data_IF_663367241089
#
_entry.id   IF_663367241089
#
_cell.length_a   1.000
_cell.length_b   1.000
_cell.length_c   1.000
_cell.angle_alpha   90.00
_cell.angle_beta   90.00
_cell.angle_gamma   90.00
#
_symmetry.space_group_name_H-M   'P 1'
#
loop_
_entity.id
_entity.type
_entity.pdbx_description
1 polymer ?
#
# COMPACT_ATOMS: atom_id res chain seq x y z
N UNK A 1 -17.57 -10.93 22.36
CA UNK A 1 -17.98 -10.50 20.76
C UNK A 1 -18.42 -11.55 20.18
N UNK A 2 -17.20 -12.89 19.78
CA UNK A 2 -17.72 -13.96 18.76
C UNK A 2 -18.33 -14.83 19.00
N UNK A 3 -19.07 -14.89 20.89
CA UNK A 3 -20.31 -15.36 21.14
C UNK A 3 -21.54 -14.66 20.82
N UNK A 4 -21.29 -13.15 20.21
CA UNK A 4 -23.07 -12.62 20.09
C UNK A 4 -23.58 -13.22 18.49
N UNK A 5 -22.57 -13.50 17.82
CA UNK A 5 -23.06 -13.45 16.40
C UNK A 5 -22.39 -14.24 15.53
N UNK A 6 -20.79 -14.69 16.11
CA UNK A 6 -19.79 -15.51 14.91
C UNK A 6 -20.35 -17.13 15.17
N UNK A 7 -20.57 -17.82 14.13
CA UNK A 7 -20.88 -18.79 13.89
C UNK A 7 -19.50 -19.65 13.18
N UNK A 8 -19.05 -20.51 14.09
CA UNK A 8 -18.31 -21.04 14.28
C UNK A 8 -17.90 -22.06 12.60
N UNK A 9 -18.81 -21.99 11.86
CA UNK A 9 -18.66 -22.82 10.51
C UNK A 9 -18.61 -21.70 9.78
N UNK A 10 -18.87 -19.97 9.48
CA UNK A 10 -19.04 -19.20 8.80
C UNK A 10 -17.35 -19.01 8.09
N UNK A 11 -17.75 -19.22 7.02
CA UNK A 11 -16.75 -19.08 5.86
C UNK A 11 -15.65 -17.93 6.35
N UNK A 12 -13.87 -18.09 6.06
CA UNK A 12 -13.03 -16.72 6.48
C UNK A 12 -13.06 -15.61 6.39
N UNK A 13 -13.90 -15.23 5.02
CA UNK A 13 -14.10 -14.13 4.05
C UNK A 13 -15.47 -13.42 5.29
N UNK A 14 -16.28 -14.22 5.44
CA UNK A 14 -17.37 -13.55 5.70
C UNK A 14 -16.96 -13.44 7.63
N UNK A 15 -16.09 -14.13 8.52
CA UNK A 15 -15.60 -13.62 9.62
C UNK A 15 -14.87 -12.63 9.48
N UNK A 16 -13.93 -12.47 8.55
CA UNK A 16 -12.81 -10.69 8.19
C UNK A 16 -13.62 -9.73 7.93
N UNK A 17 -14.40 -10.18 7.13
CA UNK A 17 -15.80 -8.97 6.82
C UNK A 17 -16.53 -8.37 7.87
N UNK A 18 -16.79 -9.39 9.00
CA UNK A 18 -17.68 -9.06 10.48
C UNK A 18 -16.55 -8.54 10.96
N UNK A 19 -15.40 -9.01 11.42
CA UNK A 19 -14.37 -8.23 12.42
C UNK A 19 -14.32 -6.61 12.05
N UNK A 20 -13.86 -6.88 11.00
CA UNK A 20 -13.79 -5.07 10.32
C UNK A 20 -14.88 -4.72 11.00
N UNK A 21 -16.19 -4.46 10.10
CA UNK A 21 -17.28 -3.48 10.41
C UNK A 21 -17.64 -3.55 11.75
N UNK A 22 -17.24 -4.37 13.14
CA UNK A 22 -17.49 -3.93 13.85
C UNK A 22 -15.65 -3.56 14.85
N UNK A 23 -14.93 -2.83 14.21
CA UNK A 23 -13.81 -2.10 14.37
C UNK A 23 -13.20 -2.95 15.12
N UNK A 24 -12.41 -4.30 14.26
CA UNK A 24 -11.33 -4.79 14.68
C UNK A 24 -10.97 -4.99 13.75
N UNK A 25 -10.01 -4.00 13.18
CA UNK A 25 -9.62 -3.24 11.66
C UNK A 25 -8.14 -4.27 11.88
N UNK A 26 -7.34 -4.05 12.81
CA UNK A 26 -6.11 -4.28 13.62
C UNK A 26 -5.83 -5.77 13.55
N UNK A 27 -6.86 -6.80 13.93
CA UNK A 27 -6.85 -7.95 14.26
C UNK A 27 -7.02 -8.90 12.76
N UNK A 28 -8.07 -7.76 11.53
CA UNK A 28 -8.14 -8.28 10.31
C UNK A 28 -7.25 -8.62 10.05
N UNK A 29 -6.21 -7.09 10.06
CA UNK A 29 -4.80 -6.51 9.36
C UNK A 29 -3.54 -7.82 9.55
N UNK A 30 -3.60 -8.25 10.50
CA UNK A 30 -2.75 -8.99 11.29
C UNK A 30 -2.69 -10.76 10.87
N UNK A 31 -4.18 -11.06 10.36
CA UNK A 31 -4.31 -12.14 9.78
C UNK A 31 -4.10 -12.48 8.33
N UNK A 32 -4.75 -11.11 7.72
CA UNK A 32 -4.33 -11.00 6.29
C UNK A 32 -2.41 -10.77 6.30
N UNK A 33 -1.84 -10.20 7.11
CA UNK A 33 -0.42 -10.02 6.97
C UNK A 33 0.52 -11.53 6.90
N UNK A 34 -0.05 -12.40 7.48
CA UNK A 34 0.41 -13.48 7.95
C UNK A 34 -0.16 -14.82 7.29
N UNK A 35 -1.68 -14.86 6.59
CA UNK A 35 -1.75 -15.26 5.49
C UNK A 35 -1.06 -14.99 4.03
N UNK A 36 -0.34 -13.84 3.67
CA UNK A 36 0.53 -13.67 2.61
C UNK A 36 1.72 -13.39 2.82
N UNK A 37 2.28 -13.96 4.43
CA UNK A 37 3.53 -14.18 4.34
C UNK A 37 3.73 -16.05 3.99
N UNK A 38 2.50 -16.80 4.03
CA UNK A 38 2.41 -17.73 3.95
C UNK A 38 2.55 -18.27 2.55
N UNK A 39 1.79 -17.29 1.74
CA UNK A 39 2.07 -16.95 0.10
C UNK A 39 2.98 -16.89 -0.74
N UNK A 40 4.17 -18.14 -1.00
CA UNK A 40 5.26 -17.90 -1.46
C UNK A 40 5.55 -17.01 -3.21
N UNK A 41 4.20 -16.73 -3.46
CA UNK A 41 4.14 -15.95 -4.49
C UNK A 41 3.36 -14.43 -4.49
N UNK A 42 3.52 -14.10 -2.68
CA UNK A 42 3.06 -13.02 -2.42
C UNK A 42 4.16 -11.87 -2.74
N UNK A 43 5.44 -12.25 -2.61
CA UNK A 43 7.16 -11.02 -2.58
C UNK A 43 7.01 -10.75 -3.88
N UNK A 44 6.02 -11.92 -5.41
CA UNK A 44 6.27 -11.57 -6.51
C UNK A 44 5.08 -10.26 -6.88
N UNK A 45 4.02 -10.73 -6.31
CA UNK A 45 2.92 -9.97 -6.04
C UNK A 45 3.17 -8.47 -5.67
N UNK A 46 4.36 -8.37 -4.47
CA UNK A 46 4.62 -6.92 -4.17
C UNK A 46 5.45 -6.43 -5.00
N UNK A 47 6.36 -7.07 -6.02
CA UNK A 47 6.84 -6.39 -7.00
C UNK A 47 6.30 -6.07 -8.26
N UNK A 48 4.67 -6.11 -8.14
CA UNK A 48 3.58 -5.51 -9.29
C UNK A 48 3.92 -3.67 -8.70
N UNK A 49 4.93 -3.46 -10.06
CA UNK A 49 5.03 -2.12 -9.86
C UNK A 49 3.86 -1.05 -10.17
N UNK A 50 3.17 -1.70 -10.97
CA UNK A 50 1.79 -1.31 -11.03
C UNK A 50 0.95 -0.47 -10.27
N UNK A 51 0.56 -1.38 -9.18
CA UNK A 51 0.55 -1.10 -7.75
C UNK A 51 0.46 0.70 -7.22
N UNK A 52 1.72 0.64 -7.20
CA UNK A 52 2.07 1.61 -6.67
C UNK A 52 2.37 2.96 -7.57
N UNK A 53 2.56 2.19 -9.12
CA UNK A 53 2.59 3.42 -10.01
C UNK A 53 0.69 3.82 -10.47
N UNK A 54 0.18 2.89 -10.12
CA UNK A 54 -1.28 3.55 -10.18
C UNK A 54 -1.66 4.48 -9.28
N UNK A 55 -1.33 4.12 -7.60
CA UNK A 55 -1.36 5.05 -6.74
C UNK A 55 -0.34 6.43 -6.59
N UNK A 56 0.43 6.62 -7.00
CA UNK A 56 1.50 7.39 -6.99
C UNK A 56 1.75 7.97 -8.13
N UNK A 57 1.14 7.91 -9.19
CA UNK A 57 1.57 8.05 -10.76
C UNK A 57 1.70 9.61 -10.88
N UNK A 58 1.04 10.75 -9.92
CA UNK A 58 0.68 11.85 -10.24
C UNK A 58 2.38 12.26 -9.90
N UNK A 59 2.54 11.59 -8.56
CA UNK A 59 3.74 11.74 -7.80
C UNK A 59 4.91 11.64 -9.04
N UNK A 60 4.94 10.46 -9.62
CA UNK A 60 5.91 10.44 -10.64
C UNK A 60 6.25 10.85 -11.96
N UNK A 61 5.03 11.42 -12.07
CA UNK A 61 5.06 12.56 -13.36
C UNK A 61 5.74 13.99 -12.39
N UNK A 62 5.95 14.49 -11.75
CA UNK A 62 6.20 15.09 -10.88
C UNK A 62 7.71 14.89 -10.51
N UNK A 63 8.17 13.70 -10.10
CA UNK A 63 9.37 13.49 -9.58
C UNK A 63 10.30 12.34 -10.57
N UNK A 64 10.98 12.19 -11.29
CA UNK A 64 11.62 11.31 -12.15
C UNK A 64 12.81 11.16 -11.97
N UNK A 65 12.84 9.90 -11.41
CA UNK A 65 14.46 9.21 -10.87
C UNK A 65 15.55 8.70 -12.14
N UNK A 66 14.97 9.66 -13.39
CA UNK A 66 16.32 9.11 -14.33
C UNK A 66 17.62 9.31 -13.96
N UNK A 67 18.40 8.91 -13.55
CA UNK A 67 19.77 8.72 -13.87
C UNK A 67 20.83 9.00 -15.08
N UNK A 68 19.84 8.39 -16.10
CA UNK A 68 20.99 8.26 -17.39
C UNK A 68 21.55 9.35 -18.02
N UNK A 69 21.03 10.95 -17.81
CA UNK A 69 21.57 11.97 -18.45
C UNK A 69 22.13 13.08 -17.29
N UNK A 70 22.52 12.27 -15.60
CA UNK A 70 23.13 12.43 -14.92
C UNK A 70 24.64 12.38 -14.72
N UNK A 71 25.64 12.89 -14.40
CA UNK A 71 26.57 13.01 -14.52
C UNK A 71 26.95 12.17 -13.21
N UNK A 72 28.35 10.93 -13.84
CA UNK A 72 28.41 9.91 -12.84
C UNK A 72 28.56 10.55 -11.26
N UNK A 73 29.01 11.68 -10.97
CA UNK A 73 29.52 12.00 -9.80
C UNK A 73 28.73 12.37 -9.11
N UNK A 74 27.59 13.01 -9.35
CA UNK A 74 26.11 13.04 -9.46
C UNK A 74 25.20 12.56 -8.77
N UNK A 75 25.15 11.32 -9.50
CA UNK A 75 24.03 10.88 -9.63
C UNK A 75 23.44 10.34 -7.73
N UNK A 76 24.61 9.90 -7.12
CA UNK A 76 23.88 9.67 -5.62
C UNK A 76 23.46 10.75 -5.08
N UNK A 77 24.23 12.19 -4.91
CA UNK A 77 23.32 13.29 -4.22
C UNK A 77 21.61 13.53 -5.16
N UNK A 78 22.10 13.14 -7.02
CA UNK A 78 20.48 13.23 -7.29
C UNK A 78 19.30 12.56 -6.87
N UNK A 79 19.76 11.30 -6.60
CA UNK A 79 19.30 10.17 -6.10
C UNK A 79 18.47 10.31 -4.96
N UNK A 80 19.16 10.79 -4.03
CA UNK A 80 19.09 11.02 -2.75
C UNK A 80 17.93 12.29 -2.18
N UNK A 81 18.30 13.84 -3.29
CA UNK A 81 17.54 14.72 -3.29
C UNK A 81 15.98 14.56 -4.31
N UNK A 82 15.71 13.79 -5.03
CA UNK A 82 14.85 13.15 -5.52
C UNK A 82 14.01 12.17 -4.76
N UNK A 83 13.99 11.43 -3.89
CA UNK A 83 13.91 10.70 -2.44
C UNK A 83 13.54 11.36 -1.51
N UNK A 84 14.14 12.45 -0.46
CA UNK A 84 13.56 13.42 0.05
C UNK A 84 12.45 13.88 -0.62
N UNK A 85 12.59 14.05 -2.12
CA UNK A 85 11.67 15.39 -2.42
C UNK A 85 10.34 14.31 -2.90
N UNK A 86 10.11 13.51 -2.83
CA UNK A 86 9.31 12.35 -3.21
C UNK A 86 8.66 12.20 -1.06
N UNK A 87 9.32 12.05 -0.88
CA UNK A 87 9.10 11.59 0.29
C UNK A 87 7.92 13.01 1.17
N UNK A 88 8.45 14.11 1.51
CA UNK A 88 8.07 15.42 1.07
C UNK A 88 6.52 15.53 0.12
N UNK A 89 6.95 15.43 -0.69
CA UNK A 89 5.53 15.32 -1.62
C UNK A 89 4.13 14.73 -1.15
N UNK A 90 4.92 13.10 -0.59
CA UNK A 90 3.98 12.17 -0.48
C UNK A 90 3.30 12.41 0.89
N UNK A 91 3.91 13.23 2.00
CA UNK A 91 3.54 14.25 3.39
C UNK A 91 2.45 15.11 3.27
N UNK A 92 3.24 15.87 2.16
CA UNK A 92 2.24 16.89 1.95
C UNK A 92 0.58 16.72 1.41
N UNK A 93 0.65 15.42 0.74
CA UNK A 93 -0.57 14.80 0.05
C UNK A 93 -1.24 14.41 1.28
N UNK A 94 -0.56 13.61 2.29
CA UNK A 94 -1.24 13.09 3.56
C UNK A 94 -1.70 13.79 4.44
N UNK A 95 -1.08 15.37 4.66
CA UNK A 95 -1.28 16.26 5.27
C UNK A 95 -2.44 16.98 5.10
N UNK A 96 -2.77 17.24 3.65
CA UNK A 96 -3.69 17.89 2.70
C UNK A 96 -4.89 16.92 2.90
N UNK A 97 -4.82 16.17 3.15
CA UNK A 97 -6.02 14.91 3.03
C UNK A 97 -6.70 14.98 1.77
N UNK A 98 -5.40 14.89 0.63
CA UNK A 98 -5.53 14.93 -0.80
C UNK A 98 -6.40 13.13 -1.01
N UNK A 99 -7.94 12.70 -0.94
CA UNK A 99 -8.22 11.62 -0.82
C UNK A 99 -7.17 10.56 -2.11
N UNK A 100 -6.46 9.50 -1.42
CA UNK A 100 -5.84 8.29 -2.04
C UNK A 100 -6.99 8.30 -3.49
N UNK A 101 -6.21 7.98 -4.31
CA UNK A 101 -7.06 7.76 -5.54
C UNK A 101 -7.10 6.32 -5.59
N UNK A 102 -7.55 5.84 -4.92
CA UNK A 102 -7.85 4.42 -4.14
C UNK A 102 -9.17 4.19 -4.05
N UNK A 103 -10.18 3.80 -5.14
CA UNK A 103 -11.16 2.70 -4.49
C UNK A 103 -10.52 1.52 -4.72
N UNK A 104 -10.00 0.92 -3.13
CA UNK A 104 -10.14 -0.35 -2.91
C UNK A 104 -11.53 -0.93 -3.63
N UNK A 105 -12.62 -1.15 -4.19
CA UNK A 105 -13.91 -1.16 -4.45
C UNK A 105 -13.31 -2.40 -5.52
N UNK A 106 -12.51 -2.42 -6.36
CA UNK A 106 -11.93 -3.10 -7.39
C UNK A 106 -11.48 -4.62 -6.99
N UNK A 107 -11.49 -4.85 -5.68
CA UNK A 107 -10.63 -5.48 -4.80
C UNK A 107 -12.01 -6.30 -3.64
N UNK A 108 -13.13 -5.98 -4.13
CA UNK A 108 -13.95 -6.50 -3.14
C UNK A 108 -15.45 -7.62 -4.14
#
# INVERSE_FOLDING_TARGET
MWMISGSKYMKINKKLKFLYKNGRQEQVGMYLRNHNLKDKTFPDSCKLRSECERIHGHIKNTMKFDVRRVRKESRELYSKINLVTYQLLLLTNLQNHIKPVNSFENYI
#
